data_IF_851903729975
#
_entry.id   IF_851903729975
#
_cell.length_a   1.000
_cell.length_b   1.000
_cell.length_c   1.000
_cell.angle_alpha   90.00
_cell.angle_beta   90.00
_cell.angle_gamma   90.00
#
_symmetry.space_group_name_H-M   'P 1'
#
loop_
_entity.id
_entity.type
_entity.pdbx_description
1 polymer ?
#
# COMPACT_ATOMS: atom_id res chain seq x y z
N UNK A 1 24.55 -4.61 -11.23
CA UNK A 1 24.04 -3.20 -10.78
C UNK A 1 24.13 -2.66 -9.71
N UNK A 2 25.32 -2.02 -9.25
CA UNK A 2 25.20 -0.94 -8.08
C UNK A 2 24.72 -0.62 -7.21
N UNK A 3 24.20 -0.69 -5.87
CA UNK A 3 23.15 0.78 -5.29
C UNK A 3 24.41 1.06 -4.85
N UNK A 4 24.24 2.27 -4.62
CA UNK A 4 24.87 3.50 -4.60
C UNK A 4 24.72 3.34 -2.75
N UNK A 5 25.21 2.56 -1.76
CA UNK A 5 24.87 2.45 -0.41
C UNK A 5 25.19 3.57 0.71
N UNK A 6 26.32 4.94 -0.24
CA UNK A 6 27.29 5.14 0.50
C UNK A 6 26.77 6.73 -0.28
N UNK A 7 26.24 6.77 -1.53
CA UNK A 7 25.61 7.83 -2.01
C UNK A 7 24.74 9.17 -1.57
N UNK A 8 24.93 10.52 -1.35
CA UNK A 8 24.49 11.37 -0.75
C UNK A 8 22.44 10.96 -0.95
N UNK A 9 21.51 11.80 -0.62
CA UNK A 9 20.50 10.91 -0.35
C UNK A 9 19.69 11.79 -2.01
N UNK A 10 20.19 12.67 -2.69
CA UNK A 10 19.80 12.50 -3.98
C UNK A 10 20.15 11.10 -5.10
N UNK A 11 20.97 10.52 -4.85
CA UNK A 11 21.33 9.55 -5.57
C UNK A 11 21.31 8.46 -5.57
N UNK A 12 20.36 8.28 -4.16
CA UNK A 12 19.91 6.45 -3.09
C UNK A 12 18.50 6.37 -4.27
N UNK A 13 17.92 5.20 -4.43
CA UNK A 13 17.04 4.55 -4.93
C UNK A 13 15.78 4.99 -3.58
N UNK A 14 14.90 4.89 -4.01
CA UNK A 14 13.66 5.45 -3.17
C UNK A 14 13.87 3.86 -2.34
N UNK A 15 14.11 2.87 -2.71
CA UNK A 15 14.18 1.44 -1.71
C UNK A 15 14.56 1.73 -0.19
N UNK A 16 16.40 2.18 -1.10
CA UNK A 16 17.36 2.86 0.18
C UNK A 16 17.23 3.12 1.28
N UNK A 17 16.83 5.10 0.32
CA UNK A 17 16.06 5.68 1.58
C UNK A 17 15.11 5.57 2.27
N UNK A 18 14.31 4.40 1.72
CA UNK A 18 12.97 4.09 2.95
C UNK A 18 13.68 2.95 3.46
N UNK A 19 14.44 2.08 3.45
CA UNK A 19 15.22 1.33 4.38
C UNK A 19 16.15 2.08 5.34
N UNK A 20 17.15 2.93 5.35
CA UNK A 20 17.43 3.73 6.35
C UNK A 20 16.40 4.90 7.23
N UNK A 21 15.52 5.34 6.71
CA UNK A 21 14.34 5.76 7.22
C UNK A 21 14.05 4.82 8.14
N UNK A 22 13.60 3.53 7.76
CA UNK A 22 13.32 2.31 8.68
C UNK A 22 14.42 2.22 9.97
N UNK A 23 15.81 2.15 9.71
CA UNK A 23 16.78 1.75 10.51
C UNK A 23 16.88 3.06 11.91
N UNK A 24 16.75 4.58 10.76
CA UNK A 24 16.96 5.77 11.79
C UNK A 24 15.45 5.83 12.35
N UNK A 25 14.63 5.01 12.37
CA UNK A 25 13.41 5.33 13.13
C UNK A 25 12.38 6.83 12.33
N UNK A 26 13.00 7.20 10.89
CA UNK A 26 11.91 8.33 10.84
C UNK A 26 11.06 7.90 9.45
N UNK A 27 10.30 6.85 9.79
CA UNK A 27 9.35 6.26 8.67
C UNK A 27 8.09 7.35 8.25
N UNK A 28 8.01 8.18 9.25
CA UNK A 28 6.70 9.48 9.52
C UNK A 28 6.92 10.66 8.73
N UNK A 29 8.77 10.57 8.71
CA UNK A 29 9.00 12.49 8.04
C UNK A 29 9.14 11.52 6.09
N UNK A 30 9.18 10.23 6.13
CA UNK A 30 9.55 10.14 4.54
C UNK A 30 7.88 10.08 3.95
N UNK A 31 6.35 9.29 4.39
CA UNK A 31 5.63 9.30 4.54
C UNK A 31 4.75 10.81 4.23
N UNK A 32 3.92 10.97 3.01
CA UNK A 32 3.28 11.88 2.48
C UNK A 32 2.26 12.31 3.66
N UNK A 33 1.85 13.65 4.43
CA UNK A 33 1.34 14.16 4.78
C UNK A 33 -0.52 13.71 4.94
N UNK A 34 -0.14 13.63 3.34
CA UNK A 34 -1.79 13.22 3.06
C UNK A 34 -2.30 11.59 3.51
N UNK A 35 -1.51 10.89 3.43
CA UNK A 35 -1.25 9.18 4.24
C UNK A 35 -1.54 9.07 5.81
N UNK A 36 -0.93 10.17 6.34
CA UNK A 36 -0.78 9.81 7.39
C UNK A 36 -2.13 10.28 8.64
N UNK A 37 -2.69 9.44 9.17
CA UNK A 37 -4.00 9.94 10.49
C UNK A 37 -3.23 9.50 11.88
N UNK A 38 -3.88 10.38 12.47
CA UNK A 38 -3.43 9.95 13.96
C UNK A 38 -4.05 8.55 14.46
N UNK A 39 -5.24 7.76 13.35
CA UNK A 39 -5.70 6.55 13.72
C UNK A 39 -4.74 5.78 12.80
N UNK A 40 -4.02 5.85 11.85
CA UNK A 40 -3.49 5.14 11.16
C UNK A 40 -1.66 4.55 11.59
N UNK A 41 -1.32 5.52 12.21
CA UNK A 41 -0.07 5.45 12.27
C UNK A 41 0.75 3.95 12.73
N UNK A 42 -0.48 2.99 13.54
CA UNK A 42 0.07 2.03 14.18
C UNK A 42 -0.20 0.79 12.42
N UNK A 43 -1.49 0.58 11.58
CA UNK A 43 -0.66 0.45 10.47
C UNK A 43 0.10 0.60 9.60
N UNK A 44 0.26 2.00 9.12
CA UNK A 44 1.82 2.23 9.07
C UNK A 44 2.93 1.94 8.98
N UNK A 45 3.11 2.25 10.38
CA UNK A 45 4.19 1.34 10.41
C UNK A 45 4.43 -0.54 10.43
N UNK A 46 2.92 -1.08 10.56
CA UNK A 46 3.17 -2.68 10.17
C UNK A 46 3.13 -2.72 8.48
N UNK A 47 2.49 -1.82 7.88
CA UNK A 47 2.72 -1.94 6.33
C UNK A 47 4.43 -1.92 5.91
N UNK A 48 5.21 -0.99 6.66
CA UNK A 48 6.15 -0.14 6.44
C UNK A 48 7.34 -1.37 6.88
N UNK A 49 7.16 -2.08 7.89
CA UNK A 49 7.81 -3.00 8.44
C UNK A 49 7.72 -4.48 7.49
N UNK A 50 6.58 -4.52 6.99
CA UNK A 50 6.29 -5.64 5.59
C UNK A 50 6.92 -5.32 4.64
N UNK A 51 6.74 -4.25 4.37
CA UNK A 51 7.45 -3.43 2.56
C UNK A 51 9.56 -3.50 3.35
N UNK A 52 9.81 -3.27 4.23
CA UNK A 52 11.19 -3.45 5.14
C UNK A 52 11.72 -4.85 4.93
N UNK A 53 10.80 -5.89 5.28
CA UNK A 53 11.17 -6.88 5.09
C UNK A 53 11.01 -7.54 3.48
N UNK A 54 10.29 -6.93 2.63
CA UNK A 54 9.96 -7.68 1.16
C UNK A 54 11.37 -7.13 0.27
N UNK A 55 11.84 -5.54 1.00
CA UNK A 55 13.03 -5.26 0.16
C UNK A 55 14.21 -5.33 0.84
N UNK A 56 14.52 -6.77 1.76
CA UNK A 56 15.84 -7.55 1.86
C UNK A 56 16.46 -7.72 0.88
N UNK A 57 18.10 -7.64 1.40
CA UNK A 57 18.95 -7.50 0.05
C UNK A 57 19.05 -9.51 -0.04
N UNK A 58 18.93 -9.76 1.48
CA UNK A 58 19.28 -11.68 1.20
C UNK A 58 18.01 -12.04 0.73
N UNK A 59 17.73 -12.72 -0.37
CA UNK A 59 16.41 -13.10 -1.13
C UNK A 59 15.57 -14.20 -0.11
N UNK A 60 16.16 -14.69 0.60
CA UNK A 60 16.08 -16.01 1.55
C UNK A 60 15.57 -15.42 2.72
N UNK A 61 15.67 -14.23 3.56
CA UNK A 61 15.15 -13.03 4.24
C UNK A 61 13.34 -12.96 3.82
N UNK A 62 13.25 -12.43 2.56
CA UNK A 62 11.94 -11.91 1.99
C UNK A 62 10.74 -13.02 2.49
N UNK A 63 10.00 -12.67 2.69
CA UNK A 63 8.70 -12.88 2.80
C UNK A 63 8.08 -14.12 1.51
N UNK A 64 7.51 -14.63 1.47
CA UNK A 64 6.37 -15.37 0.51
C UNK A 64 5.16 -14.37 0.15
N UNK A 65 5.09 -14.39 -1.01
CA UNK A 65 3.95 -13.23 -1.34
C UNK A 65 2.70 -13.97 -0.65
N UNK A 66 2.38 -15.15 -0.27
CA UNK A 66 1.52 -15.98 0.11
C UNK A 66 1.32 -14.95 1.48
N UNK A 67 2.68 -14.98 2.27
CA UNK A 67 2.82 -14.24 3.70
C UNK A 67 2.29 -12.80 3.83
N UNK A 68 3.29 -12.37 2.23
CA UNK A 68 2.77 -10.52 2.92
C UNK A 68 1.17 -10.72 2.30
N UNK A 69 0.44 -11.18 1.43
CA UNK A 69 -1.05 -11.35 1.13
C UNK A 69 -1.71 -11.71 2.62
N UNK A 70 -1.61 -12.67 3.56
CA UNK A 70 -1.80 -13.16 4.43
C UNK A 70 -2.31 -11.86 5.40
N UNK A 71 -0.64 -11.22 5.43
CA UNK A 71 -0.46 -10.15 6.66
C UNK A 71 -1.29 -8.78 6.00
N UNK A 72 -1.45 -8.48 4.72
CA UNK A 72 -2.16 -7.38 4.02
C UNK A 72 -3.58 -7.62 4.67
N UNK A 73 -4.41 -8.71 4.41
CA UNK A 73 -5.83 -9.14 4.71
C UNK A 73 -5.99 -9.17 5.88
N UNK A 74 -5.04 -9.37 7.16
CA UNK A 74 -5.29 -9.12 8.56
C UNK A 74 -5.16 -7.56 8.78
N UNK A 75 -3.98 -6.55 8.55
CA UNK A 75 -4.17 -5.10 8.47
C UNK A 75 -5.44 -4.66 7.85
N UNK A 76 -6.20 -5.23 6.47
CA UNK A 76 -7.29 -4.38 6.25
C UNK A 76 -8.49 -4.86 7.20
N UNK A 77 -8.70 -6.01 8.03
CA UNK A 77 -9.53 -6.18 9.00
C UNK A 77 -9.45 -5.02 10.18
N UNK A 78 -7.96 -5.18 10.44
CA UNK A 78 -7.81 -3.84 11.30
C UNK A 78 -9.01 -2.44 11.17
N UNK A 79 -8.53 -2.20 10.53
CA UNK A 79 -8.95 -1.20 9.33
C UNK A 79 -10.28 -0.88 9.49
N UNK A 80 -11.04 -2.41 9.16
CA UNK A 80 -12.20 -2.12 8.97
C UNK A 80 -13.22 -1.73 10.65
N UNK A 81 -13.38 -0.61 10.84
CA UNK A 81 -14.46 -0.61 11.93
C UNK A 81 -15.86 -1.25 11.95
N UNK A 82 -16.04 -1.89 13.03
CA UNK A 82 -17.68 -2.81 12.99
C UNK A 82 -18.35 -2.09 12.46
N UNK A 83 -18.68 -0.67 12.24
CA UNK A 83 -19.73 -0.06 11.27
C UNK A 83 -19.24 -0.44 9.91
N UNK A 84 -17.68 -0.60 9.93
CA UNK A 84 -17.70 -0.74 8.24
C UNK A 84 -17.98 -1.94 7.59
N UNK A 85 -18.32 -3.15 8.46
CA UNK A 85 -18.71 -4.34 7.79
C UNK A 85 -19.86 -4.01 6.87
N UNK A 86 -19.62 -3.83 5.76
CA UNK A 86 -20.42 -4.45 4.43
C UNK A 86 -20.50 -6.24 4.38
N UNK A 87 -21.60 -6.18 4.46
CA UNK A 87 -22.05 -7.64 4.19
C UNK A 87 -21.27 -8.79 3.17
N UNK A 88 -20.34 -9.78 3.63
CA UNK A 88 -19.79 -10.14 2.60
C UNK A 88 -20.44 -10.60 1.38
N UNK A 89 -21.76 -11.00 1.55
CA UNK A 89 -22.32 -10.84 0.23
C UNK A 89 -22.32 -9.39 -1.02
N UNK A 90 -22.32 -8.45 -0.30
CA UNK A 90 -21.75 -6.80 -1.24
C UNK A 90 -20.56 -6.82 -1.42
N UNK A 91 -19.48 -7.62 -1.36
CA UNK A 91 -18.19 -7.79 -1.78
C UNK A 91 -18.44 -8.64 -2.72
N UNK A 92 -19.06 -9.57 -2.86
CA UNK A 92 -19.43 -10.60 -4.27
C UNK A 92 -20.34 -9.44 -4.99
N UNK A 93 -21.41 -9.35 -4.57
CA UNK A 93 -22.29 -8.48 -5.31
C UNK A 93 -21.34 -7.58 -5.70
N UNK A 94 -20.68 -6.59 -5.38
CA UNK A 94 -19.55 -5.51 -6.49
C UNK A 94 -18.95 -5.93 -7.24
N UNK A 95 -17.97 -7.62 -7.02
CA UNK A 95 -17.11 -7.90 -7.80
C UNK A 95 -17.78 -8.31 -8.90
N UNK A 96 -18.92 -9.13 -9.02
CA UNK A 96 -19.84 -10.10 -9.55
C UNK A 96 -20.45 -9.08 -10.79
N UNK A 97 -20.34 -7.69 -10.58
CA UNK A 97 -20.65 -6.73 -11.48
C UNK A 97 -19.93 -6.13 -12.11
N UNK A 98 -18.16 -5.98 -11.64
CA UNK A 98 -17.38 -5.77 -11.67
C UNK A 98 -16.69 -6.50 -13.21
N UNK A 99 -16.70 -8.18 -12.70
CA UNK A 99 -16.44 -9.43 -13.63
C UNK A 99 -17.89 -9.29 -15.33
N UNK A 100 -18.78 -8.63 -14.58
CA UNK A 100 -20.33 -8.89 -15.62
C UNK A 100 -19.75 -7.72 -16.43
N UNK A 101 -19.49 -6.66 -16.18
CA UNK A 101 -19.42 -5.47 -16.70
C UNK A 101 -17.73 -5.51 -17.30
N UNK A 102 -17.50 -6.84 -18.21
CA UNK A 102 -16.58 -5.96 -18.96
C UNK A 102 -15.61 -5.09 -19.57
N UNK A 103 -14.51 -4.51 -19.00
CA UNK A 103 -14.15 -3.18 -19.45
C UNK A 103 -14.52 -2.39 -20.94
N UNK A 104 -14.90 -1.27 -20.60
CA UNK A 104 -14.24 -0.76 -21.66
C UNK A 104 -14.13 0.98 -21.04
N UNK A 105 -12.40 1.16 -20.56
CA UNK A 105 -12.32 2.36 -20.79
C UNK A 105 -12.45 3.22 -21.83
N UNK A 106 -13.32 4.48 -21.96
CA UNK A 106 -13.58 5.46 -22.91
C UNK A 106 -13.13 6.34 -22.17
N UNK A 107 -12.50 7.12 -22.34
CA UNK A 107 -12.26 8.86 -22.23
C UNK A 107 -13.01 9.36 -23.22
N UNK A 108 -13.76 10.36 -23.40
CA UNK A 108 -14.33 11.20 -24.02
C UNK A 108 -15.07 12.33 -23.35
N UNK A 109 -14.56 13.18 -22.59
CA UNK A 109 -14.92 14.82 -22.95
C UNK A 109 -16.32 15.09 -23.22
N UNK A 110 -16.73 15.88 -22.02
CA UNK A 110 -17.50 16.79 -22.80
C UNK A 110 -18.74 16.89 -23.36
N UNK A 111 -20.25 17.38 -23.38
CA UNK A 111 -21.05 18.31 -23.62
C UNK A 111 -22.36 18.05 -23.43
N UNK A 112 -23.24 19.02 -22.22
CA UNK A 112 -24.26 19.91 -22.62
C UNK A 112 -25.68 19.15 -22.09
N UNK A 113 -26.36 20.00 -21.13
CA UNK A 113 -28.03 19.74 -21.48
C UNK A 113 -28.65 19.01 -19.66
N UNK A 114 -28.79 19.37 -18.87
CA UNK A 114 -30.34 20.30 -18.27
C UNK A 114 -31.91 19.53 -19.40
N UNK A 115 -32.53 19.18 -17.88
CA UNK A 115 -33.52 20.30 -17.59
C UNK A 115 -34.03 19.22 -16.10
#
# INVERSE_FOLDING_TARGET
MAFNLEGPENERSLSLSFLCAMEEGRLMDIIGHHIQTDENAGVLEEVANLASRCLEMIGNNRPSMRDVADKFGRLRKVMQHPWAQHDPEEMLFTSLTFISAGSNLSTSSNSGEQH
#
